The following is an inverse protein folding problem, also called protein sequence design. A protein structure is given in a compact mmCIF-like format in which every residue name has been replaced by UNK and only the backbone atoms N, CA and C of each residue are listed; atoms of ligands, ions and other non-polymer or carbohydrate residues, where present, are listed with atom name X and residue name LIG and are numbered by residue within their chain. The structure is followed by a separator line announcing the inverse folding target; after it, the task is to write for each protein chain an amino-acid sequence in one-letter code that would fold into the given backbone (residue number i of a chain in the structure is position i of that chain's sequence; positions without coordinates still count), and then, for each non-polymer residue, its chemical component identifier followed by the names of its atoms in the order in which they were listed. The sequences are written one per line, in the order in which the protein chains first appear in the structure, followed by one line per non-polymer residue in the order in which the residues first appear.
data_IF_470498794662
#
_entry.id   IF_470498794662
#
_cell.length_a   1.000
_cell.length_b   1.000
_cell.length_c   1.000
_cell.angle_alpha   90.00
_cell.angle_beta   90.00
_cell.angle_gamma   90.00
#
_symmetry.space_group_name_H-M   'P 1'
#
loop_
_entity.id
_entity.type
_entity.pdbx_description
1 polymer ?
#
# COMPACT_ATOMS: atom_id res chain seq x y z
N UNK A 1 11.24 12.87 11.71
CA UNK A 1 10.31 13.21 12.07
C UNK A 1 9.56 12.61 12.17
N UNK A 2 9.18 11.94 10.92
CA UNK A 2 7.95 11.58 10.51
C UNK A 2 7.52 10.23 11.29
N UNK A 3 8.62 9.65 12.33
CA UNK A 3 8.19 8.26 13.26
C UNK A 3 7.88 9.19 14.06
N UNK A 4 7.31 9.98 14.86
CA UNK A 4 7.23 10.82 15.69
C UNK A 4 5.98 11.21 15.53
N UNK A 5 5.76 11.65 14.28
CA UNK A 5 4.16 11.84 14.23
C UNK A 5 3.50 10.86 14.19
N UNK A 6 3.68 9.70 13.45
CA UNK A 6 3.03 8.19 12.97
C UNK A 6 3.27 7.70 14.54
N UNK A 7 3.80 7.76 15.45
CA UNK A 7 3.86 7.31 16.57
C UNK A 7 2.64 7.87 17.72
N UNK A 8 2.74 9.18 17.49
CA UNK A 8 1.59 9.88 18.59
C UNK A 8 0.27 10.01 17.81
N UNK A 9 0.01 9.78 16.67
CA UNK A 9 -1.12 9.78 16.11
C UNK A 9 -1.97 8.11 16.84
N UNK A 10 -0.80 7.35 16.22
CA UNK A 10 -1.26 6.03 16.78
C UNK A 10 -1.33 5.77 18.49
N UNK A 11 -0.29 6.55 19.17
CA UNK A 11 -1.03 6.57 20.39
C UNK A 11 -1.93 7.04 21.10
N UNK A 12 -2.23 8.45 20.62
CA UNK A 12 -3.65 8.92 20.54
C UNK A 12 -5.45 7.78 20.11
N UNK A 13 -4.67 7.54 18.96
CA UNK A 13 -5.78 6.42 18.34
C UNK A 13 -6.12 5.40 19.39
N UNK A 14 -5.08 4.83 19.87
CA UNK A 14 -5.00 3.28 20.73
C UNK A 14 -5.88 3.97 22.14
N UNK A 15 -5.61 5.53 22.69
CA UNK A 15 -5.91 5.68 23.61
C UNK A 15 -7.92 6.20 23.90
N UNK A 16 -7.96 6.70 22.58
CA UNK A 16 -9.54 6.95 22.15
C UNK A 16 -9.69 5.70 21.73
N UNK A 17 -9.15 4.59 21.43
CA UNK A 17 -10.07 3.04 21.46
C UNK A 17 -10.22 2.10 22.66
N UNK A 18 -9.39 2.41 23.31
CA UNK A 18 -9.11 2.12 24.95
C UNK A 18 -10.31 3.01 25.91
N UNK A 19 -10.71 4.33 25.39
CA UNK A 19 -12.22 4.99 26.15
C UNK A 19 -13.20 4.20 25.25
N UNK A 20 -13.29 4.38 24.01
CA UNK A 20 -14.72 3.41 23.85
C UNK A 20 -15.11 2.19 23.89
N UNK A 21 -13.70 1.36 24.20
CA UNK A 21 -13.78 -0.19 24.88
C UNK A 21 -14.46 -0.17 26.90
N UNK A 22 -13.17 0.94 27.19
CA UNK A 22 -14.11 0.98 28.69
C UNK A 22 -15.77 2.16 28.58
N UNK A 23 -16.00 2.95 27.88
CA UNK A 23 -17.60 2.82 27.28
C UNK A 23 -18.36 2.01 26.88
N UNK A 24 -17.84 0.69 26.23
CA UNK A 24 -18.71 -0.65 26.21
C UNK A 24 -18.94 -1.18 27.22
N UNK A 25 -17.99 -1.16 28.02
CA UNK A 25 -18.08 -1.53 29.97
C UNK A 25 -19.77 -0.69 30.61
N UNK A 26 -19.75 0.25 29.56
CA UNK A 26 -21.01 1.18 30.71
C UNK A 26 -22.11 0.43 30.23
N UNK A 27 -22.23 -0.05 29.19
CA UNK A 27 -23.63 -0.41 28.17
C UNK A 27 -24.10 -2.42 29.18
N UNK A 28 -25.25 -2.30 29.42
CA UNK A 28 -25.49 -3.84 29.92
C UNK A 28 -26.05 -4.39 28.90
N UNK A 29 -25.97 -5.68 28.14
CA UNK A 29 -25.83 -6.59 27.57
C UNK A 29 -27.09 -7.64 27.39
N UNK A 30 -27.79 -7.50 28.74
CA UNK A 30 -29.03 -8.44 29.06
C UNK A 30 -30.11 -7.61 28.24
N UNK A 31 -30.54 -7.04 27.11
CA UNK A 31 -31.26 -6.41 26.34
C UNK A 31 -30.61 -6.44 24.88
N UNK A 32 -31.21 -6.42 23.66
CA UNK A 32 -31.03 -6.58 22.52
C UNK A 32 -30.40 -5.66 22.27
N UNK A 33 -30.55 -4.52 22.58
CA UNK A 33 -29.94 -2.92 22.08
C UNK A 33 -28.85 -2.31 22.56
N UNK A 34 -28.48 -3.01 24.24
CA UNK A 34 -27.38 -3.02 24.82
C UNK A 34 -26.34 -3.85 24.13
N UNK A 35 -26.73 -5.03 23.67
CA UNK A 35 -25.78 -6.04 23.02
C UNK A 35 -24.98 -5.27 21.79
N UNK A 36 -25.65 -4.73 20.74
CA UNK A 36 -25.68 -3.92 19.82
C UNK A 36 -25.09 -2.80 19.69
N UNK A 37 -25.10 -2.45 20.84
CA UNK A 37 -24.66 -1.13 21.24
C UNK A 37 -22.98 -1.27 21.61
N UNK A 38 -22.70 -2.40 22.52
CA UNK A 38 -21.48 -2.62 23.06
C UNK A 38 -19.99 -3.55 21.71
N UNK A 39 -21.05 -4.29 20.34
CA UNK A 39 -20.17 -4.24 19.69
C UNK A 39 -20.50 -3.41 18.51
N UNK A 40 -21.16 -2.18 18.47
CA UNK A 40 -21.16 -0.91 17.40
C UNK A 40 -19.90 -0.09 18.03
N UNK A 41 -20.03 -0.27 19.54
CA UNK A 41 -18.72 0.55 20.35
C UNK A 41 -17.43 0.10 19.88
N UNK A 42 -17.86 -1.29 20.30
CA UNK A 42 -15.84 -2.14 19.95
C UNK A 42 -15.51 -1.96 18.25
N UNK A 43 -16.40 -2.29 17.60
CA UNK A 43 -16.22 -2.09 15.98
C UNK A 43 -15.40 -0.76 15.79
N UNK A 44 -15.97 0.80 16.29
CA UNK A 44 -15.52 1.87 16.23
C UNK A 44 -14.37 2.14 16.92
N UNK A 45 -13.61 1.23 17.86
CA UNK A 45 -12.58 1.06 18.39
C UNK A 45 -11.82 1.18 17.82
N UNK A 46 -11.80 -0.63 16.95
CA UNK A 46 -11.57 -0.86 15.40
C UNK A 46 -10.59 -0.12 14.34
N UNK A 47 -12.14 0.76 13.77
CA UNK A 47 -12.08 2.00 12.98
C UNK A 47 -11.11 2.67 13.34
N UNK A 48 -11.51 3.73 14.42
CA UNK A 48 -10.60 4.49 15.18
C UNK A 48 -8.80 3.88 14.93
N UNK A 49 -8.59 2.81 15.15
CA UNK A 49 -6.91 2.07 15.17
C UNK A 49 -6.79 1.77 13.71
N UNK A 50 -7.54 1.50 12.78
CA UNK A 50 -7.48 1.62 11.14
C UNK A 50 -6.98 2.90 10.46
N UNK A 51 -8.34 3.99 11.26
CA UNK A 51 -7.78 5.54 10.88
C UNK A 51 -6.62 6.09 10.96
N UNK A 52 -6.07 5.77 12.36
CA UNK A 52 -4.65 6.00 13.16
C UNK A 52 -3.58 6.00 11.85
N UNK A 53 -4.03 4.84 10.77
CA UNK A 53 -2.53 4.60 10.14
C UNK A 53 -2.55 5.31 9.22
N UNK A 54 -3.87 5.75 8.64
CA UNK A 54 -4.10 6.40 7.26
C UNK A 54 -3.47 7.97 7.47
N UNK A 55 -3.67 8.66 8.86
CA UNK A 55 -3.63 9.58 9.46
C UNK A 55 -2.59 9.53 9.84
N UNK A 56 -1.42 8.63 10.46
CA UNK A 56 0.15 8.64 10.83
C UNK A 56 0.78 8.44 9.59
N UNK A 57 0.37 8.50 8.00
CA UNK A 57 1.54 8.25 7.16
C UNK A 57 0.47 9.86 6.12
N UNK A 58 0.12 10.40 6.59
CA UNK A 58 -0.27 11.36 5.84
C UNK A 58 0.50 13.18 5.55
N UNK A 59 0.56 12.66 4.27
CA UNK A 59 2.12 14.11 3.87
C UNK A 59 1.14 14.75 2.93
N UNK A 60 -0.17 14.15 2.20
CA UNK A 60 -0.29 14.87 0.55
C UNK A 60 -2.40 14.92 1.15
N UNK A 61 -2.11 16.34 0.78
CA UNK A 61 -3.46 17.47 1.17
C UNK A 61 -4.66 16.82 0.01
N UNK A 62 -4.63 15.49 -0.25
CA UNK A 62 -5.82 14.94 -1.06
C UNK A 62 -6.98 14.41 -0.02
N UNK A 63 -8.54 14.58 -0.16
CA UNK A 63 -9.21 13.63 0.76
C UNK A 63 -9.09 12.06 0.45
N UNK A 64 -9.47 11.38 1.38
CA UNK A 64 -9.39 10.15 1.81
C UNK A 64 -10.49 9.38 0.54
N UNK A 65 -10.05 8.59 -0.66
CA UNK A 65 -11.03 7.76 -1.32
C UNK A 65 -11.37 6.20 -0.93
N UNK A 66 -12.86 6.31 -1.20
CA UNK A 66 -13.49 4.46 -0.68
C UNK A 66 -12.93 4.11 -1.23
N UNK A 67 -11.96 2.62 -1.50
CA UNK A 67 -12.05 2.01 -2.75
C UNK A 67 -13.01 0.64 -2.67
N UNK A 68 -13.69 0.79 -3.51
CA UNK A 68 -15.22 -0.16 -4.20
C UNK A 68 -14.81 -1.23 -3.89
N UNK A 69 -13.46 -1.54 -4.80
CA UNK A 69 -13.19 -3.01 -4.66
C UNK A 69 -12.84 -3.75 -3.30
N UNK A 70 -11.84 -2.78 -3.02
CA UNK A 70 -11.64 -3.28 -1.21
C UNK A 70 -12.85 -3.62 -0.67
N UNK A 71 -13.85 -2.56 -0.64
CA UNK A 71 -15.05 -2.99 0.11
C UNK A 71 -15.27 -4.23 -0.50
N UNK A 72 -15.68 -3.93 -1.57
CA UNK A 72 -16.27 -5.49 -2.07
C UNK A 72 -16.26 -6.71 -1.96
N UNK A 73 -14.94 -6.36 -2.25
CA UNK A 73 -13.72 -8.26 -2.27
C UNK A 73 -13.17 -8.32 -1.00
N UNK A 74 -13.17 -7.83 -0.20
CA UNK A 74 -12.60 -7.95 0.90
C UNK A 74 -13.38 -7.46 2.30
N UNK A 75 -14.21 -6.19 2.76
CA UNK A 75 -14.61 -5.90 3.55
C UNK A 75 -16.17 -6.75 3.51
N UNK A 76 -16.63 -6.77 2.45
CA UNK A 76 -18.04 -7.95 2.70
C UNK A 76 -17.95 -8.96 2.84
N UNK A 77 -17.58 -9.51 2.25
CA UNK A 77 -17.13 -11.49 3.19
C UNK A 77 -16.92 -11.45 4.26
N UNK A 78 -16.01 -10.35 4.88
CA UNK A 78 -15.76 -10.41 5.60
C UNK A 78 -16.52 -10.05 7.14
N UNK A 79 -17.19 -8.94 6.62
CA UNK A 79 -18.84 -8.31 7.54
C UNK A 79 -19.56 -9.25 8.00
N UNK A 80 -20.35 -10.04 6.44
CA UNK A 80 -20.92 -11.30 6.40
C UNK A 80 -20.36 -12.32 7.46
N UNK A 81 -19.37 -12.97 7.50
CA UNK A 81 -18.82 -13.85 8.54
C UNK A 81 -18.68 -13.75 9.91
N UNK A 82 -18.37 -11.64 10.20
CA UNK A 82 -18.28 -11.23 11.40
C UNK A 82 -19.74 -11.30 12.02
N UNK A 83 -20.89 -10.99 11.38
CA UNK A 83 -21.59 -10.87 11.54
C UNK A 83 -22.99 -11.76 11.60
N UNK A 84 -22.52 -12.62 11.36
CA UNK A 84 -23.12 -14.47 11.06
C UNK A 84 -22.82 -14.79 12.52
N UNK A 85 -21.45 -14.36 13.06
CA UNK A 85 -20.99 -14.74 14.38
C UNK A 85 -21.69 -14.00 15.45
N UNK A 86 -21.84 -12.50 14.96
CA UNK A 86 -22.00 -11.35 16.41
C UNK A 86 -23.70 -11.78 16.34
N UNK A 87 -24.35 -12.35 15.15
CA UNK A 87 -25.70 -12.92 15.50
C UNK A 87 -26.28 -13.63 16.29
N UNK A 88 -25.08 -15.07 16.00
CA UNK A 88 -25.22 -15.92 16.53
C UNK A 88 -25.14 -16.10 18.57
N UNK A 89 -24.46 -14.67 18.80
CA UNK A 89 -24.43 -14.64 20.07
C UNK A 89 -25.42 -13.56 20.80
N UNK A 90 -26.58 -13.23 20.06
CA UNK A 90 -27.60 -12.20 20.49
C UNK A 90 -28.38 -12.54 21.70
N UNK A 91 -28.44 -12.02 22.83
CA UNK A 91 -29.20 -12.66 23.87
C UNK A 91 -30.78 -13.33 23.57
N UNK A 92 -31.17 -12.34 22.64
CA UNK A 92 -32.49 -12.74 22.48
C UNK A 92 -32.88 -13.63 21.02
N UNK A 93 -34.30 -14.35 21.48
CA UNK A 93 -34.37 -15.24 20.37
C UNK A 93 -34.80 -14.24 19.17
N UNK A 94 -34.42 -13.10 18.49
CA UNK A 94 -34.77 -13.04 17.36
C UNK A 94 -34.72 -14.17 16.30
N UNK A 95 -35.10 -13.67 15.36
CA UNK A 95 -35.59 -14.95 14.09
C UNK A 95 -34.17 -14.81 13.38
N UNK A 96 -33.30 -13.66 13.23
CA UNK A 96 -32.01 -13.75 12.47
C UNK A 96 -31.25 -14.88 13.21
N UNK A 97 -31.04 -14.49 14.68
CA UNK A 97 -30.34 -15.61 15.48
C UNK A 97 -30.83 -17.28 15.17
N UNK A 98 -32.07 -17.31 15.38
CA UNK A 98 -32.48 -18.80 14.89
C UNK A 98 -32.12 -19.20 13.58
N UNK A 99 -32.40 -18.39 12.69
CA UNK A 99 -31.97 -18.65 11.63
C UNK A 99 -30.41 -18.83 11.37
N UNK A 100 -29.48 -18.21 11.93
CA UNK A 100 -28.16 -18.50 11.44
C UNK A 100 -28.19 -19.76 12.37
N UNK A 101 -28.96 -20.33 13.88
CA UNK A 101 -28.35 -21.34 14.01
C UNK A 101 -28.76 -22.43 13.85
N UNK A 102 -29.71 -22.16 13.09
CA UNK A 102 -30.71 -23.75 12.34
C UNK A 102 -29.77 -23.82 11.02
N UNK A 103 -29.48 -22.89 9.86
CA UNK A 103 -28.52 -23.10 9.06
C UNK A 103 -27.11 -23.29 9.36
N UNK A 104 -26.67 -22.70 10.35
CA UNK A 104 -24.90 -23.55 10.58
C UNK A 104 -24.85 -24.74 11.24
N UNK A 105 -26.16 -25.24 11.66
CA UNK A 105 -26.76 -26.69 12.45
C UNK A 105 -26.77 -27.83 10.84
N UNK A 106 -27.68 -26.77 9.70
CA UNK A 106 -27.58 -27.52 8.72
C UNK A 106 -26.37 -28.08 7.18
N UNK A 107 -25.25 -26.89 7.22
CA UNK A 107 -24.09 -26.99 7.17
C UNK A 107 -22.74 -27.50 7.89
N UNK A 108 -23.34 -28.04 9.04
CA UNK A 108 -22.50 -28.76 10.29
C UNK A 108 -21.03 -28.10 11.09
N UNK A 109 -21.30 -26.75 10.91
CA UNK A 109 -20.25 -26.06 11.02
C UNK A 109 -20.78 -25.32 12.94
N UNK A 110 -21.92 -25.78 13.37
CA UNK A 110 -22.46 -24.99 14.72
C UNK A 110 -21.27 -25.36 15.74
N UNK A 111 -20.31 -26.79 15.90
CA UNK A 111 -19.41 -27.01 16.58
C UNK A 111 -18.37 -25.47 16.92
N UNK A 112 -17.95 -25.21 15.41
CA UNK A 112 -17.08 -24.28 15.46
C UNK A 112 -17.46 -22.75 15.75
N UNK A 113 -19.00 -22.56 15.41
CA UNK A 113 -19.29 -21.11 15.52
C UNK A 113 -19.90 -21.06 17.51
N UNK A 114 -20.58 -22.07 17.74
CA UNK A 114 -20.23 -21.91 19.43
C UNK A 114 -18.91 -21.69 20.34
N UNK A 115 -17.73 -22.57 19.53
CA UNK A 115 -16.57 -22.06 20.08
C UNK A 115 -15.86 -20.43 19.43
N UNK A 116 -15.97 -20.04 18.63
CA UNK A 116 -15.58 -18.42 18.48
C UNK A 116 -17.20 -17.26 19.16
N UNK A 117 -17.89 -17.94 19.55
CA UNK A 117 -18.35 -16.92 19.81
C UNK A 117 -18.31 -16.59 21.49
N UNK A 118 -17.26 -17.04 22.16
CA UNK A 118 -16.81 -16.50 23.06
C UNK A 118 -15.78 -14.96 22.70
N UNK A 119 -15.59 -15.47 21.62
CA UNK A 119 -14.72 -14.23 21.24
C UNK A 119 -15.22 -13.40 20.25
N UNK A 120 -16.66 -12.94 20.07
CA UNK A 120 -17.82 -12.46 19.17
C UNK A 120 -16.77 -10.75 19.85
N UNK A 121 -16.56 -9.75 20.64
CA UNK A 121 -16.27 -8.67 21.03
C UNK A 121 -14.78 -8.49 19.88
N UNK A 122 -13.90 -9.49 19.77
CA UNK A 122 -13.08 -9.36 18.81
C UNK A 122 -13.21 -9.09 17.59
N UNK A 123 -14.21 -10.17 16.99
CA UNK A 123 -15.15 -10.07 15.92
C UNK A 123 -15.44 -8.09 15.54
N UNK A 124 -16.56 -8.22 16.38
CA UNK A 124 -16.81 -6.90 16.42
C UNK A 124 -15.80 -5.31 16.07
N UNK A 125 -14.64 -5.58 17.09
CA UNK A 125 -13.43 -5.11 16.66
C UNK A 125 -12.72 -5.10 15.56
N UNK A 126 -12.51 -6.07 14.93
CA UNK A 126 -11.93 -6.81 13.97
C UNK A 126 -12.49 -6.39 12.68
N UNK A 127 -13.85 -6.02 12.75
CA UNK A 127 -14.80 -5.96 11.56
C UNK A 127 -14.82 -4.11 10.95
N UNK A 128 -14.30 -3.32 12.06
CA UNK A 128 -14.47 -2.19 12.37
C UNK A 128 -13.03 -1.96 11.81
N UNK A 129 -11.65 -2.51 11.91
CA UNK A 129 -10.37 -2.63 11.94
C UNK A 129 -10.30 -2.54 9.94
N UNK A 130 -10.92 -3.98 9.35
CA UNK A 130 -10.69 -4.08 7.97
C UNK A 130 -11.76 -3.21 7.67
N UNK A 131 -13.04 -2.50 8.24
CA UNK A 131 -14.01 -1.74 7.25
C UNK A 131 -12.99 -0.42 7.36
N UNK A 132 -12.19 -0.05 8.30
CA UNK A 132 -11.14 1.29 8.23
C UNK A 132 -10.27 1.15 7.03
N UNK A 133 -9.48 -0.27 6.36
CA UNK A 133 -9.15 0.01 5.11
C UNK A 133 -9.62 -0.03 4.08
N UNK A 134 -10.58 -0.11 3.95
CA UNK A 134 -11.32 0.38 2.95
C UNK A 134 -10.89 1.65 1.94
N UNK A 135 -10.45 2.70 3.22
CA UNK A 135 -10.55 4.15 2.61
C UNK A 135 -8.75 3.92 2.63
N UNK A 136 -8.62 4.50 1.48
CA UNK A 136 -7.33 4.62 0.75
C UNK A 136 -6.60 5.91 0.87
N UNK A 137 -5.62 6.07 0.99
CA UNK A 137 -4.43 7.78 0.54
C UNK A 137 -3.93 7.53 -0.82
N UNK A 138 -4.82 7.50 -1.65
CA UNK A 138 -4.23 7.65 -3.00
C UNK A 138 -3.73 8.94 -3.07
N UNK A 139 -2.31 9.70 -3.26
CA UNK A 139 -2.04 11.23 -3.06
C UNK A 139 -2.55 11.39 -4.60
N UNK A 140 -2.49 13.17 -4.86
CA UNK A 140 -3.21 13.52 -6.06
C UNK A 140 -2.37 12.95 -7.40
N UNK A 141 -3.38 12.24 -8.21
CA UNK A 141 -3.37 12.08 -9.51
C UNK A 141 -2.59 12.65 -9.85
N UNK A 142 -1.09 12.88 -10.39
CA UNK A 142 -0.54 13.42 -11.57
C UNK A 142 -1.42 12.62 -12.60
N UNK A 143 -2.72 13.14 -13.18
CA UNK A 143 -2.81 12.46 -14.53
C UNK A 143 -1.58 12.62 -15.67
N UNK A 144 -0.70 11.90 -16.02
CA UNK A 144 0.00 12.40 -17.10
C UNK A 144 -0.84 12.04 -17.99
N UNK A 145 -1.23 13.34 -18.50
CA UNK A 145 -1.51 13.73 -19.71
C UNK A 145 -0.41 13.55 -20.49
N UNK A 146 0.07 12.36 -21.21
CA UNK A 146 0.73 12.15 -21.92
C UNK A 146 0.73 10.57 -22.57
N UNK A 147 0.04 10.13 -22.73
CA UNK A 147 -0.33 9.26 -23.87
C UNK A 147 -1.28 9.61 -24.77
N UNK A 148 -1.04 9.91 -25.69
CA UNK A 148 -2.18 11.14 -26.34
C UNK A 148 -1.41 11.93 -27.83
N UNK A 149 0.20 10.97 -27.99
CA UNK A 149 0.90 12.18 -28.88
C UNK A 149 1.68 10.60 -29.20
N UNK A 150 0.95 9.34 -30.05
CA UNK A 150 2.04 8.69 -31.48
C UNK A 150 1.79 9.76 -32.34
N UNK A 151 2.81 10.74 -32.36
CA UNK A 151 3.32 11.80 -33.53
C UNK A 151 5.02 11.58 -32.95
N UNK A 152 5.52 10.45 -33.90
CA UNK A 152 7.02 10.19 -34.53
C UNK A 152 7.78 11.30 -33.48
N UNK A 153 8.58 10.35 -33.07
CA UNK A 153 10.05 11.40 -32.11
C UNK A 153 11.31 10.21 -33.05
N UNK A 154 12.26 11.38 -34.08
CA UNK A 154 13.38 10.78 -35.08
C UNK A 154 14.40 9.95 -33.81
N UNK A 155 14.84 8.58 -34.63
CA UNK A 155 15.72 7.45 -34.05
C UNK A 155 16.84 8.42 -33.10
N UNK A 156 17.26 8.32 -32.21
CA UNK A 156 18.30 8.90 -31.62
C UNK A 156 19.21 8.98 -32.10
N UNK A 157 20.14 10.04 -32.59
CA UNK A 157 21.55 10.46 -32.86
C UNK A 157 22.54 9.96 -31.88
N UNK A 158 23.02 8.74 -32.17
CA UNK A 158 24.61 8.33 -31.72
C UNK A 158 25.58 10.01 -31.90
N UNK A 159 26.19 10.07 -31.08
CA UNK A 159 26.94 11.06 -30.93
C UNK A 159 28.20 10.65 -31.63
N UNK A 160 27.97 11.23 -33.00
CA UNK A 160 29.13 10.73 -33.72
C UNK A 160 30.31 11.91 -33.38
N UNK A 161 30.59 12.10 -32.04
CA UNK A 161 32.05 12.62 -31.14
C UNK A 161 32.67 12.00 -30.74
N UNK A 162 32.27 10.12 -30.81
CA UNK A 162 32.95 9.70 -30.19
C UNK A 162 33.70 8.18 -30.61
N UNK A 163 34.03 8.45 -32.19
CA UNK A 163 34.41 7.86 -32.99
C UNK A 163 35.77 7.73 -33.83
N UNK A 164 36.31 9.05 -33.20
CA UNK A 164 37.79 9.41 -33.53
C UNK A 164 38.97 9.24 -32.45
N UNK A 165 38.71 7.95 -31.90
CA UNK A 165 40.14 7.54 -30.86
C UNK A 165 40.75 6.18 -31.37
N UNK A 166 41.98 6.41 -31.62
CA UNK A 166 42.30 5.48 -32.91
C UNK A 166 42.77 4.66 -32.10
N UNK A 167 42.36 3.22 -32.80
CA UNK A 167 42.41 1.64 -32.37
C UNK A 167 43.93 1.20 -32.16
N UNK A 168 44.13 0.62 -31.37
CA UNK A 168 45.91 -0.05 -31.10
C UNK A 168 46.48 -0.63 -32.27
N UNK A 169 45.34 -1.22 -33.23
CA UNK A 169 46.43 -1.28 -34.64
C UNK A 169 46.90 -0.46 -35.54
N UNK A 170 45.97 0.96 -35.47
CA UNK A 170 46.16 2.07 -36.02
C UNK A 170 47.80 2.61 -35.61
N UNK A 171 47.82 2.94 -34.42
CA UNK A 171 49.02 3.34 -33.43
C UNK A 171 50.50 2.71 -33.94
N UNK A 172 50.57 1.51 -34.70
CA UNK A 172 51.82 0.89 -35.08
C UNK A 172 51.93 0.97 -36.43
N UNK A 173 50.95 1.46 -37.03
CA UNK A 173 51.21 1.97 -38.57
C UNK A 173 51.89 3.34 -39.10
N UNK A 174 51.36 4.59 -37.53
CA UNK A 174 52.10 5.72 -37.98
C UNK A 174 53.04 5.76 -36.89
N UNK A 175 53.68 4.94 -36.30
CA UNK A 175 55.07 5.00 -35.68
C UNK A 175 56.14 4.29 -36.89
N UNK A 176 55.82 3.72 -37.88
CA UNK A 176 56.80 3.05 -39.24
C UNK A 176 56.85 4.56 -39.74
N UNK A 177 55.52 4.94 -40.39
CA UNK A 177 55.42 5.53 -41.16
C UNK A 177 56.11 7.16 -40.90
N UNK A 178 56.18 7.54 -39.60
CA UNK A 178 57.18 8.50 -39.71
C UNK A 178 58.62 8.06 -39.35
N UNK A 179 59.29 7.04 -38.99
CA UNK A 179 60.59 6.84 -38.93
C UNK A 179 61.59 6.98 -40.05
N UNK A 180 60.54 6.55 -41.48
CA UNK A 180 60.67 6.61 -42.85
C UNK A 180 61.09 8.01 -43.19
N UNK A 181 60.37 9.37 -42.72
CA UNK A 181 59.98 10.43 -43.00
C UNK A 181 61.59 11.41 -42.44
N UNK A 182 61.60 11.34 -41.22
CA UNK A 182 62.83 11.15 -40.67
C UNK A 182 63.68 10.66 -40.96
N UNK A 183 64.11 9.78 -41.78
CA UNK A 183 65.23 8.73 -42.51
C UNK A 183 65.48 9.96 -43.96
N UNK A 184 64.35 10.16 -44.50
CA UNK A 184 64.46 10.96 -46.46
C UNK A 184 65.05 12.31 -45.92
N UNK A 185 64.75 13.19 -44.87
CA UNK A 185 64.88 14.44 -44.63
C UNK A 185 66.11 14.89 -44.14
N UNK A 186 67.42 14.01 -43.83
CA UNK A 186 69.31 14.08 -44.21
C UNK A 186 70.17 13.89 -45.13
N UNK A 187 69.45 13.72 -46.36
CA UNK A 187 69.88 13.40 -47.54
C UNK A 187 70.01 14.24 -48.43
N UNK A 188 69.72 15.48 -48.35
CA UNK A 188 69.98 16.41 -49.61
C UNK A 188 70.62 18.01 -49.06
N UNK A 189 71.91 18.27 -49.20
CA UNK A 189 72.38 19.53 -50.14
C UNK A 189 72.66 20.53 -48.65
N UNK A 190 73.64 20.01 -47.91
CA UNK A 190 74.75 21.40 -47.75
C UNK A 190 75.69 22.35 -48.88
N UNK A 191 75.42 23.48 -48.79
CA UNK A 191 76.05 24.18 -49.70
C UNK A 191 77.50 23.77 -49.47
N UNK A 192 78.71 23.89 -50.26
CA UNK A 192 80.29 24.35 -49.93
C UNK A 192 80.18 25.76 -49.43
N UNK A 193 81.45 25.73 -48.67
CA UNK A 193 81.78 26.78 -48.14
C UNK A 193 83.03 27.68 -49.18
N UNK A 194 82.41 29.00 -49.08
CA UNK A 194 83.67 30.16 -49.67
C UNK A 194 83.99 29.74 -51.13
#
# INVERSE_FOLDING_TARGET
MYGLTRATTTLLAAAVAGFLIWLAAQFSNHHEGGYWAIMGVLAGAGLVMALSQLLGGWTKWGWPRLSASFFLFAFVPVAIVCLWVIVAGEPSNAWLHRHVLAWSSDIHVRGVLNDVMKYIPVFAFGTGLVFGFTFDTTGPVVRDTAVGRRAAAPPPVEDRTAADEPTTAERARTTSARDEEYAGARGRGAPPPE
#
